data_IF_505567855671
#
_entry.id   IF_505567855671
#
_cell.length_a   1.000
_cell.length_b   1.000
_cell.length_c   1.000
_cell.angle_alpha   90.00
_cell.angle_beta   90.00
_cell.angle_gamma   90.00
#
_symmetry.space_group_name_H-M   'P 1'
#
loop_
_entity.id
_entity.type
_entity.pdbx_description
1 polymer ?
#
# COMPACT_ATOMS: atom_id res chain seq x y z
N UNK A 1 0.05 7.99 4.33
CA UNK A 1 -1.02 7.47 3.56
C UNK A 1 -2.22 7.10 3.21
N UNK A 2 -2.43 6.39 3.85
CA UNK A 2 -3.85 5.27 4.41
C UNK A 2 -4.90 6.37 4.49
N UNK A 3 -4.94 7.43 5.40
CA UNK A 3 -5.81 8.36 5.89
C UNK A 3 -6.31 9.50 4.95
N UNK A 4 -5.07 9.97 3.96
CA UNK A 4 -5.45 10.94 2.60
C UNK A 4 -5.24 10.14 1.21
N UNK A 5 -5.15 9.57 1.05
CA UNK A 5 -5.14 8.86 -0.20
C UNK A 5 -6.73 8.02 -0.41
N UNK A 6 -7.33 8.53 -1.38
CA UNK A 6 -8.71 8.03 -1.40
C UNK A 6 -8.42 5.94 -1.81
N UNK A 7 -7.33 5.52 -2.72
CA UNK A 7 -7.35 4.23 -1.86
C UNK A 7 -6.77 3.25 -1.25
N UNK A 8 -6.46 4.32 -0.05
CA UNK A 8 -5.69 3.66 0.94
C UNK A 8 -4.32 2.99 1.16
N UNK A 9 -3.47 3.20 -0.11
CA UNK A 9 -2.47 3.18 -0.45
C UNK A 9 -1.33 2.80 0.30
N UNK A 10 -0.78 1.94 0.99
CA UNK A 10 0.82 2.09 2.08
C UNK A 10 2.14 2.16 1.31
N UNK A 11 2.26 1.44 0.47
CA UNK A 11 3.69 1.24 0.15
C UNK A 11 3.58 1.94 -1.40
N UNK A 12 3.78 3.32 -1.35
CA UNK A 12 3.96 4.06 -2.73
C UNK A 12 2.64 4.61 -3.54
N UNK A 13 3.12 5.35 -4.69
CA UNK A 13 1.64 6.09 -5.16
C UNK A 13 0.81 4.55 -6.26
N UNK A 14 -0.22 5.57 -6.21
CA UNK A 14 -1.31 4.62 -7.21
C UNK A 14 -1.03 4.51 -8.58
N UNK A 15 -0.21 5.19 -9.44
CA UNK A 15 0.06 6.02 -10.77
C UNK A 15 -0.82 6.85 -11.17
N UNK A 16 -2.04 7.05 -10.61
CA UNK A 16 -2.60 8.11 -11.12
C UNK A 16 -3.10 9.61 -10.35
N UNK A 17 -1.51 9.78 -9.86
CA UNK A 17 -0.96 11.31 -9.38
C UNK A 17 -0.85 12.07 -10.27
N UNK A 18 -1.61 13.58 -10.98
CA UNK A 18 -1.63 13.89 -12.15
C UNK A 18 -1.81 15.62 -11.67
N UNK A 19 -0.21 16.53 -11.88
CA UNK A 19 -0.06 17.63 -11.50
C UNK A 19 -0.53 17.98 -9.85
N UNK A 20 -0.47 16.93 -9.20
CA UNK A 20 -0.55 17.18 -7.97
C UNK A 20 -1.94 16.34 -7.55
N UNK A 21 -2.75 16.32 -8.07
CA UNK A 21 -4.55 15.96 -7.84
C UNK A 21 -4.39 14.40 -8.02
N UNK A 22 -5.45 14.18 -7.34
CA UNK A 22 -6.37 12.93 -7.03
C UNK A 22 -6.99 12.51 -8.31
N UNK A 23 -6.66 11.12 -9.24
CA UNK A 23 -7.32 10.73 -10.47
C UNK A 23 -9.00 10.56 -10.20
N UNK A 24 -9.03 10.41 -8.71
CA UNK A 24 -10.85 10.25 -8.71
C UNK A 24 -11.22 11.47 -8.76
N UNK A 25 -10.49 12.88 -8.11
CA UNK A 25 -11.36 14.32 -8.32
C UNK A 25 -10.05 14.93 -8.77
N UNK A 26 -10.12 15.77 -9.37
CA UNK A 26 -9.10 16.97 -9.49
C UNK A 26 -9.05 18.09 -8.39
N UNK A 27 -10.02 18.04 -8.07
CA UNK A 27 -10.22 19.35 -7.03
C UNK A 27 -9.50 18.95 -5.35
N UNK A 28 -9.69 17.47 -5.58
CA UNK A 28 -8.53 16.27 -3.80
C UNK A 28 -7.36 16.25 -4.30
N UNK A 29 -6.63 16.86 -3.59
CA UNK A 29 -4.73 16.83 -3.73
C UNK A 29 -5.14 15.49 -3.47
N UNK A 30 -3.23 15.12 -4.05
CA UNK A 30 -3.11 13.72 -4.53
C UNK A 30 -2.36 13.43 -2.80
N UNK A 31 -2.58 12.37 -2.01
CA UNK A 31 -2.00 12.28 -0.68
C UNK A 31 -0.69 11.67 -0.72
N UNK A 32 0.13 11.00 -1.57
CA UNK A 32 1.39 10.51 -1.94
C UNK A 32 2.14 12.13 -2.92
N UNK A 33 1.24 13.16 -3.33
CA UNK A 33 1.79 14.52 -3.62
C UNK A 33 2.35 14.97 -2.18
N UNK A 34 1.58 14.84 -1.29
CA UNK A 34 1.46 15.63 -0.07
C UNK A 34 2.85 15.18 0.87
N UNK A 35 3.07 13.89 0.53
CA UNK A 35 4.00 13.19 1.33
C UNK A 35 5.13 13.77 0.42
N UNK A 36 5.53 13.39 -0.56
CA UNK A 36 6.68 13.55 -1.26
C UNK A 36 7.03 14.87 -0.98
N UNK A 37 5.91 16.17 -1.12
CA UNK A 37 6.81 17.39 -1.23
C UNK A 37 6.67 17.17 0.42
N UNK A 38 6.54 16.97 1.32
CA UNK A 38 6.80 16.82 2.92
C UNK A 38 7.86 16.57 3.41
N UNK A 39 8.74 15.49 2.69
CA UNK A 39 9.46 14.63 2.74
C UNK A 39 11.01 15.37 2.15
N UNK A 40 10.64 16.39 1.06
CA UNK A 40 11.40 16.95 0.03
C UNK A 40 11.94 18.22 1.00
N UNK A 41 10.78 18.94 1.99
CA UNK A 41 10.86 20.04 3.03
C UNK A 41 11.61 19.23 3.92
N UNK A 42 11.52 18.09 4.68
CA UNK A 42 12.63 17.58 5.72
C UNK A 42 13.94 17.18 5.23
N UNK A 43 13.93 17.22 3.89
CA UNK A 43 15.24 16.53 3.32
C UNK A 43 14.91 15.34 3.74
N UNK A 44 14.36 14.39 3.73
CA UNK A 44 14.36 12.88 3.98
C UNK A 44 13.34 12.09 2.75
N UNK A 45 13.96 12.46 1.45
CA UNK A 45 13.17 12.23 0.39
C UNK A 45 13.80 10.41 -0.10
N UNK A 46 14.98 10.22 0.20
CA UNK A 46 15.66 8.95 0.38
C UNK A 46 14.59 8.10 1.15
N UNK A 47 14.04 8.24 2.24
CA UNK A 47 13.15 7.19 2.85
C UNK A 47 12.19 6.61 1.68
N UNK A 48 11.70 7.08 1.22
CA UNK A 48 10.69 6.63 -0.35
C UNK A 48 11.76 5.85 -1.29
N UNK A 49 13.04 5.62 -1.30
CA UNK A 49 13.78 4.67 -1.58
C UNK A 49 13.81 3.51 -1.40
N UNK A 50 13.60 3.35 0.13
CA UNK A 50 13.85 2.20 0.83
C UNK A 50 12.65 1.39 0.54
N UNK A 51 13.03 -0.27 0.39
CA UNK A 51 12.22 -1.32 -0.16
C UNK A 51 11.74 -1.40 1.39
N UNK A 52 10.24 -0.88 1.99
CA UNK A 52 9.49 -1.40 2.80
C UNK A 52 8.62 -2.61 2.96
N UNK A 53 9.10 -3.65 4.05
CA UNK A 53 8.13 -5.10 4.29
C UNK A 53 6.96 -4.76 3.80
N UNK A 54 5.92 -5.83 3.58
CA UNK A 54 4.61 -5.55 3.44
C UNK A 54 4.29 -5.31 4.66
N UNK A 55 3.45 -4.97 4.83
CA UNK A 55 2.47 -5.04 5.88
C UNK A 55 1.85 -5.92 6.62
N UNK A 56 2.23 -6.19 8.25
CA UNK A 56 2.05 -7.37 9.09
C UNK A 56 0.55 -7.36 8.94
N UNK A 57 -0.02 -8.34 8.85
CA UNK A 57 -1.99 -8.55 8.97
C UNK A 57 -2.34 -9.73 10.15
N UNK A 58 -1.40 -10.16 10.91
CA UNK A 58 -2.00 -11.07 11.90
C UNK A 58 -2.79 -10.75 13.05
N UNK A 59 -2.65 -9.00 13.38
CA UNK A 59 -3.27 -8.67 14.07
C UNK A 59 -4.32 -7.32 14.28
N UNK A 60 -4.84 -7.71 12.69
CA UNK A 60 -5.60 -6.80 11.91
C UNK A 60 -6.82 -7.40 12.07
N UNK A 61 -7.98 -6.53 12.44
CA UNK A 61 -9.86 -6.94 12.90
C UNK A 61 -9.83 -7.95 11.54
N UNK A 62 -9.59 -7.49 10.38
CA UNK A 62 -10.53 -8.70 9.58
C UNK A 62 -9.45 -9.95 9.23
N UNK A 63 -9.07 -10.08 9.68
CA UNK A 63 -8.10 -11.20 9.32
C UNK A 63 -7.21 -11.61 8.73
N UNK A 64 -6.42 -10.42 8.26
CA UNK A 64 -5.34 -10.39 6.79
C UNK A 64 -5.62 -11.32 5.42
N UNK A 65 -4.74 -11.26 4.72
CA UNK A 65 -5.23 -11.62 3.35
C UNK A 65 -5.94 -12.81 3.71
N UNK A 66 -6.94 -12.88 2.76
CA UNK A 66 -8.30 -13.79 2.65
C UNK A 66 -6.87 -15.21 2.38
N UNK A 67 -7.17 -16.58 3.44
CA UNK A 67 -6.19 -17.59 3.01
C UNK A 67 -7.29 -18.38 2.03
N UNK A 68 -7.19 -18.28 1.18
CA UNK A 68 -8.02 -19.53 -0.12
C UNK A 68 -7.01 -20.47 -0.17
N UNK A 69 -7.35 -21.84 0.74
CA UNK A 69 -7.22 -23.08 0.49
C UNK A 69 -8.20 -23.57 -0.38
N UNK A 70 -6.93 -24.11 -1.59
CA UNK A 70 -7.46 -25.02 -2.67
C UNK A 70 -7.30 -26.85 -1.95
N UNK A 71 -8.09 -26.98 -1.41
CA UNK A 71 -8.12 -28.19 -1.07
C UNK A 71 -7.66 -29.67 -2.00
N UNK A 72 -8.02 -29.43 -3.29
CA UNK A 72 -7.57 -29.99 -4.34
C UNK A 72 -5.88 -30.14 -4.84
N UNK A 73 -5.08 -28.95 -4.59
CA UNK A 73 -4.03 -28.18 -4.72
C UNK A 73 -3.19 -28.92 -3.48
N UNK A 74 -3.93 -29.42 -2.50
CA UNK A 74 -2.48 -29.56 -1.52
C UNK A 74 -2.24 -30.94 -1.86
N UNK A 75 -0.92 -30.64 -1.83
CA UNK A 75 -0.11 -32.32 -2.53
C UNK A 75 -0.11 -33.07 -0.89
N UNK A 76 -1.27 -34.28 -1.34
CA UNK A 76 -1.59 -35.06 -0.10
C UNK A 76 0.11 -36.05 -0.14
N UNK A 77 -0.08 -35.94 1.13
CA UNK A 77 1.18 -36.15 1.82
C UNK A 77 1.40 -37.55 1.68
N UNK A 78 1.64 -38.45 0.48
CA UNK A 78 2.30 -39.67 0.04
C UNK A 78 3.12 -40.40 1.60
N UNK A 79 2.93 -41.09 2.28
CA UNK A 79 3.95 -42.20 2.85
C UNK A 79 4.12 -41.80 4.54
N UNK A 80 3.38 -42.02 5.41
CA UNK A 80 3.64 -42.76 6.58
C UNK A 80 3.84 -44.25 6.34
#
# INVERSE_FOLDING_TARGET
PIARCSKSLLNGPCGGSNNGKCEIDPEIPCGWQLICDRLKTLGRLETLEDIKPPKNWSTSRDGGPGRIVREDMVLSKEGE
#
